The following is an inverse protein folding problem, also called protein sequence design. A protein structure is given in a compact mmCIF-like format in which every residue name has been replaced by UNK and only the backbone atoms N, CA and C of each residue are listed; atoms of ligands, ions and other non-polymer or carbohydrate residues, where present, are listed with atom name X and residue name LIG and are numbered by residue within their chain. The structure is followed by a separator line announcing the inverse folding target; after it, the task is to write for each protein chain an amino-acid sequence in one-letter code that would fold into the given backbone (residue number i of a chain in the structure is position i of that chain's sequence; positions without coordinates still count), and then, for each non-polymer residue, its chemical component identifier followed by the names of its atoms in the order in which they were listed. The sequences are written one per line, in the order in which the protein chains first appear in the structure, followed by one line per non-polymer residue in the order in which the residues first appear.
data_IF_660814297279
#
_entry.id   IF_660814297279
#
_cell.length_a   1.000
_cell.length_b   1.000
_cell.length_c   1.000
_cell.angle_alpha   90.00
_cell.angle_beta   90.00
_cell.angle_gamma   90.00
#
_symmetry.space_group_name_H-M   'P 1'
#
loop_
_entity.id
_entity.type
_entity.pdbx_description
1 polymer ?
#
# COMPACT_ATOMS: atom_id res chain seq x y z
N UNK A 1 -8.48 17.05 -3.73
CA UNK A 1 -8.07 15.61 -3.60
C UNK A 1 -7.78 14.72 -4.68
N UNK A 2 -6.50 14.27 -5.24
CA UNK A 2 -6.20 14.28 -6.36
C UNK A 2 -6.24 12.50 -6.54
N UNK A 3 -7.28 12.57 -7.55
CA UNK A 3 -8.03 11.17 -8.66
C UNK A 3 -7.10 10.08 -8.69
N UNK A 4 -6.02 10.55 -8.52
CA UNK A 4 -4.77 9.54 -8.47
C UNK A 4 -4.30 8.58 -7.30
N UNK A 5 -4.80 9.17 -6.14
CA UNK A 5 -4.48 8.27 -4.63
C UNK A 5 -5.77 7.75 -4.40
N UNK A 6 -6.88 7.99 -5.02
CA UNK A 6 -8.30 7.44 -5.06
C UNK A 6 -8.32 5.81 -5.52
N UNK A 7 -7.60 5.87 -6.33
CA UNK A 7 -7.83 4.45 -6.99
C UNK A 7 -6.84 2.94 -5.89
N UNK A 8 -5.71 3.41 -5.69
CA UNK A 8 -5.13 2.41 -4.47
C UNK A 8 -5.73 2.04 -3.10
N UNK A 9 -6.57 2.75 -2.62
CA UNK A 9 -7.90 2.68 -1.55
C UNK A 9 -8.85 1.93 -2.19
N UNK A 10 -9.50 1.99 -3.50
CA UNK A 10 -10.47 1.07 -4.07
C UNK A 10 -9.81 -0.55 -3.98
N UNK A 11 -8.83 -0.25 -4.40
CA UNK A 11 -8.44 -1.52 -4.47
C UNK A 11 -8.40 -2.34 -3.28
N UNK A 12 -7.60 -1.68 -1.98
CA UNK A 12 -7.81 -2.03 -0.92
C UNK A 12 -8.82 -2.66 0.05
N UNK A 13 -9.63 -1.80 -0.22
CA UNK A 13 -11.43 -1.72 -0.27
C UNK A 13 -11.69 -3.00 -0.17
N UNK A 14 -11.84 -3.36 -2.12
CA UNK A 14 -12.13 -4.32 -2.19
C UNK A 14 -11.69 -5.37 -1.94
N UNK A 15 -10.03 -5.44 -1.88
CA UNK A 15 -9.55 -6.42 -1.43
C UNK A 15 -9.79 -7.11 0.12
N UNK A 16 -10.04 -6.24 0.85
CA UNK A 16 -10.87 -6.24 2.27
C UNK A 16 -11.99 -7.16 2.71
N UNK A 17 -12.77 -7.11 1.12
CA UNK A 17 -14.35 -7.55 0.94
C UNK A 17 -14.00 -9.01 0.30
N UNK A 18 -12.96 -9.82 0.10
CA UNK A 18 -12.63 -10.44 -0.25
C UNK A 18 -13.11 -10.75 -2.10
N UNK A 19 -13.25 -9.71 -2.27
CA UNK A 19 -13.36 -9.42 -4.33
C UNK A 19 -12.54 -10.07 -4.63
N UNK A 20 -12.76 -10.74 -6.07
CA UNK A 20 -11.98 -11.12 -6.91
C UNK A 20 -10.89 -9.94 -7.63
N UNK A 21 -10.00 -9.78 -8.28
CA UNK A 21 -8.75 -9.09 -9.21
C UNK A 21 -9.64 -9.13 -10.18
N UNK A 22 -10.26 -9.49 -11.21
CA UNK A 22 -11.49 -9.21 -12.06
C UNK A 22 -12.76 -8.61 -12.23
N UNK A 23 -13.39 -8.71 -10.92
CA UNK A 23 -14.60 -7.93 -10.48
C UNK A 23 -14.37 -6.61 -9.98
N UNK A 24 -12.77 -6.56 -8.81
CA UNK A 24 -12.50 -4.77 -8.74
C UNK A 24 -12.33 -4.23 -9.60
N UNK A 25 -11.44 -4.96 -10.91
CA UNK A 25 -11.25 -4.16 -12.43
C UNK A 25 -12.49 -3.54 -12.97
N UNK A 26 -13.48 -4.24 -12.81
CA UNK A 26 -14.81 -4.35 -13.82
C UNK A 26 -15.60 -3.01 -12.53
N UNK A 27 -15.48 -3.15 -11.47
CA UNK A 27 -16.13 -2.18 -10.72
C UNK A 27 -15.61 -1.03 -10.75
N UNK A 28 -14.16 -0.62 -10.82
CA UNK A 28 -13.23 0.61 -11.03
C UNK A 28 -12.93 1.20 -11.98
N UNK A 29 -13.10 0.32 -13.41
CA UNK A 29 -13.37 0.94 -14.76
C UNK A 29 -14.86 1.32 -14.88
N UNK A 30 -15.78 1.22 -14.35
CA UNK A 30 -17.37 1.49 -14.22
C UNK A 30 -17.32 2.70 -13.62
N UNK A 31 -16.95 3.11 -12.55
CA UNK A 31 -16.99 4.07 -11.74
C UNK A 31 -16.09 4.77 -12.19
N UNK A 32 -14.79 4.86 -12.59
CA UNK A 32 -13.87 6.60 -12.93
C UNK A 32 -13.67 6.30 -14.37
N UNK A 33 -13.93 5.51 -14.89
CA UNK A 33 -14.44 5.49 -16.80
C UNK A 33 -13.50 4.11 -17.05
N UNK A 34 -13.55 3.76 -18.42
CA UNK A 34 -12.85 2.39 -19.17
C UNK A 34 -11.78 2.84 -19.41
N UNK A 35 -11.20 1.74 -18.98
CA UNK A 35 -9.03 1.51 -19.13
C UNK A 35 -8.52 2.48 -18.13
N UNK A 36 -9.51 3.08 -16.73
CA UNK A 36 -9.24 3.99 -15.46
C UNK A 36 -7.95 2.64 -14.68
N UNK A 37 -7.85 1.51 -15.27
CA UNK A 37 -7.68 0.10 -14.43
C UNK A 37 -7.17 -0.97 -15.40
N UNK A 38 -6.34 -2.01 -15.41
CA UNK A 38 -5.96 -3.67 -16.22
C UNK A 38 -6.06 -3.98 -14.94
N UNK A 39 -6.84 -5.09 -15.04
CA UNK A 39 -6.73 -6.71 -13.96
C UNK A 39 -5.27 -6.66 -13.48
N UNK A 40 -4.33 -6.82 -14.56
CA UNK A 40 -3.02 -6.92 -14.34
C UNK A 40 -2.33 -6.00 -12.61
N UNK A 41 -3.14 -4.84 -12.86
CA UNK A 41 -2.48 -3.28 -12.15
C UNK A 41 -3.22 -4.06 -10.70
N UNK A 42 -4.38 -4.46 -10.77
CA UNK A 42 -5.31 -5.00 -9.46
C UNK A 42 -4.38 -6.04 -8.79
N UNK A 43 -4.20 -7.26 -9.29
CA UNK A 43 -3.60 -8.16 -9.15
C UNK A 43 -2.33 -8.20 -8.53
N UNK A 44 -1.62 -7.13 -9.22
CA UNK A 44 0.03 -6.92 -8.61
C UNK A 44 -0.17 -6.06 -7.05
N UNK A 45 -1.60 -4.87 -7.22
CA UNK A 45 -1.78 -4.49 -5.55
C UNK A 45 -2.22 -5.58 -4.53
N UNK A 46 -3.01 -6.55 -4.96
CA UNK A 46 -3.63 -7.46 -4.57
C UNK A 46 -2.43 -8.55 -4.09
N UNK A 47 -1.20 -8.54 -4.50
CA UNK A 47 0.24 -9.02 -4.88
C UNK A 47 0.72 -8.40 -3.12
N UNK A 48 1.41 -7.05 -3.62
CA UNK A 48 1.65 -6.17 -2.49
C UNK A 48 0.99 -6.56 -0.95
N UNK A 49 -0.43 -6.47 -0.96
CA UNK A 49 -1.23 -6.17 0.08
C UNK A 49 -1.37 -7.70 1.01
N UNK A 50 -1.16 -8.71 0.41
CA UNK A 50 -0.96 -10.23 0.89
C UNK A 50 0.07 -10.45 1.60
N UNK A 51 1.35 -9.54 0.99
CA UNK A 51 2.64 -9.47 1.58
C UNK A 51 3.05 -8.69 2.24
N UNK A 52 2.51 -7.33 2.81
CA UNK A 52 2.41 -6.28 3.40
C UNK A 52 1.70 -6.49 4.70
N UNK A 53 2.06 -5.70 5.46
CA UNK A 53 1.44 -5.18 6.43
C UNK A 53 0.27 -4.16 6.76
N UNK A 54 -0.99 -4.92 6.61
CA UNK A 54 -2.19 -4.16 6.44
C UNK A 54 -2.50 -3.57 7.74
N UNK A 55 -2.51 -2.32 7.58
CA UNK A 55 -2.92 -1.27 8.87
C UNK A 55 -4.72 -1.09 8.42
N UNK A 56 -5.56 -1.04 9.31
CA UNK A 56 -6.69 -0.57 9.32
C UNK A 56 -6.97 0.31 9.74
N UNK A 57 -5.93 1.26 10.51
CA UNK A 57 -6.51 3.07 10.43
C UNK A 57 -5.29 3.86 10.90
N UNK A 58 -5.39 4.59 10.52
CA UNK A 58 -3.90 5.50 10.83
C UNK A 58 -3.31 5.24 12.27
N UNK A 59 -4.18 5.45 13.41
CA UNK A 59 -3.42 4.92 14.77
C UNK A 59 -2.49 3.59 14.68
N UNK A 60 -3.42 2.44 14.36
CA UNK A 60 -2.66 1.72 13.94
C UNK A 60 -1.17 1.06 13.18
N UNK A 61 -1.57 2.44 12.23
CA UNK A 61 -0.03 2.28 10.92
C UNK A 61 1.24 3.74 12.37
N UNK A 62 0.60 4.24 13.25
CA UNK A 62 1.44 4.86 13.43
C UNK A 62 2.25 4.49 14.73
N UNK A 63 1.23 3.49 15.37
CA UNK A 63 1.95 2.69 16.79
C UNK A 63 2.80 1.79 16.24
N UNK A 64 2.60 0.93 15.03
CA UNK A 64 3.67 0.27 14.14
C UNK A 64 4.80 0.82 14.27
N UNK A 65 5.01 1.64 13.31
CA UNK A 65 6.19 2.70 12.93
C UNK A 65 6.58 3.05 14.23
N UNK A 66 6.23 3.56 15.10
CA UNK A 66 6.26 3.70 16.40
C UNK A 66 7.24 2.81 17.16
N UNK A 67 6.57 2.10 17.21
CA UNK A 67 7.37 0.12 17.53
C UNK A 67 8.67 -0.21 16.71
N UNK A 68 8.79 -0.06 15.55
CA UNK A 68 9.81 -0.08 14.83
C UNK A 68 10.93 0.79 14.73
N UNK A 69 10.31 2.40 15.15
CA UNK A 69 11.65 3.06 15.46
C UNK A 69 12.14 2.88 16.84
N UNK A 70 11.15 2.80 17.95
CA UNK A 70 11.93 2.51 19.24
C UNK A 70 12.41 0.99 19.18
N UNK A 71 12.37 -0.01 18.20
CA UNK A 71 13.10 -1.42 18.27
C UNK A 71 14.64 -1.19 17.38
N UNK A 72 15.12 -0.27 16.69
CA UNK A 72 16.33 -0.20 16.21
C UNK A 72 17.30 0.84 17.19
N UNK A 73 18.53 0.18 17.31
CA UNK A 73 19.84 0.86 17.40
C UNK A 73 20.14 2.21 17.56
N UNK A 74 20.91 2.74 17.78
CA UNK A 74 21.58 4.50 16.88
C UNK A 74 22.32 3.89 16.27
N UNK A 75 22.83 3.10 16.18
CA UNK A 75 23.90 2.43 15.19
C UNK A 75 23.15 1.65 13.91
N UNK A 76 22.08 1.37 14.00
CA UNK A 76 21.36 1.33 12.38
C UNK A 76 21.50 2.40 11.61
N UNK A 77 21.12 3.72 12.04
CA UNK A 77 20.11 5.04 12.03
C UNK A 77 22.30 5.40 11.63
N UNK A 78 23.14 5.27 12.37
CA UNK A 78 24.68 5.44 12.24
C UNK A 78 25.06 5.03 10.64
N UNK A 79 24.48 3.43 10.81
CA UNK A 79 24.92 3.03 9.53
C UNK A 79 24.47 3.37 8.20
N UNK A 80 23.35 3.21 8.37
CA UNK A 80 22.43 3.79 7.40
C UNK A 80 22.74 5.48 6.64
N UNK A 81 23.14 6.13 7.25
CA UNK A 81 23.23 7.18 7.12
C UNK A 81 24.50 7.21 6.44
N UNK A 82 25.37 6.50 7.01
CA UNK A 82 27.01 6.46 6.40
C UNK A 82 27.00 5.82 4.90
N UNK A 83 26.27 5.05 4.76
CA UNK A 83 25.77 4.43 3.57
C UNK A 83 25.12 5.14 2.81
N UNK A 84 24.73 5.99 2.96
CA UNK A 84 24.18 7.66 1.55
C UNK A 84 25.56 8.34 1.45
N UNK A 85 26.38 8.67 2.63
CA UNK A 85 27.22 9.54 2.02
C UNK A 85 28.40 9.04 1.68
N UNK A 86 28.76 7.45 1.78
CA UNK A 86 29.89 6.96 1.58
C UNK A 86 30.31 6.46 -0.09
N UNK A 87 29.32 7.50 -0.97
CA UNK A 87 29.76 7.37 -2.32
C UNK A 87 31.28 7.77 -2.75
#
# INVERSE_FOLDING_TARGET
KNEKEAIPSNFLYEFKLGSKAAETNRKINETFGPETTNEWIVQRWFQKFRNGKIFNNQAAAKTAFREFVDSRTPEFYANGIKELVSC
#
